data_IF_055677304628
#
_entry.id   IF_055677304628
#
_cell.length_a   1.000
_cell.length_b   1.000
_cell.length_c   1.000
_cell.angle_alpha   90.00
_cell.angle_beta   90.00
_cell.angle_gamma   90.00
#
_symmetry.space_group_name_H-M   'P 1'
#
loop_
_entity.id
_entity.type
_entity.pdbx_description
1 polymer ?
#
# COMPACT_ATOMS: atom_id res chain seq x y z
N UNK A 1 -29.58 23.66 16.94
CA UNK A 1 -30.37 22.40 15.83
C UNK A 1 -29.32 22.15 14.63
N UNK A 2 -29.25 23.35 13.91
CA UNK A 2 -29.59 23.37 12.60
C UNK A 2 -28.11 23.31 11.88
N UNK A 3 -26.99 23.54 12.92
CA UNK A 3 -25.47 23.43 12.48
C UNK A 3 -24.88 22.26 12.62
N UNK A 4 -25.17 21.22 13.72
CA UNK A 4 -24.81 19.78 13.27
C UNK A 4 -25.58 18.81 11.89
N UNK A 5 -26.75 19.41 11.70
CA UNK A 5 -27.72 18.63 10.47
C UNK A 5 -26.81 19.36 9.47
N UNK A 6 -26.38 20.07 9.35
CA UNK A 6 -25.64 21.00 8.01
C UNK A 6 -24.03 20.76 8.12
N UNK A 7 -23.47 20.32 8.98
CA UNK A 7 -22.43 19.52 9.12
C UNK A 7 -21.83 18.50 8.31
N UNK A 8 -22.84 17.77 9.15
CA UNK A 8 -23.01 16.14 8.83
C UNK A 8 -23.67 15.95 7.69
N UNK A 9 -24.08 17.09 6.85
CA UNK A 9 -24.98 16.85 5.71
C UNK A 9 -23.78 17.49 4.70
N UNK A 10 -22.68 18.56 5.14
CA UNK A 10 -21.50 19.03 4.18
C UNK A 10 -20.50 17.47 4.40
N UNK A 11 -20.32 17.07 5.33
CA UNK A 11 -19.68 15.42 5.60
C UNK A 11 -19.94 14.50 4.49
N UNK A 12 -21.71 14.01 4.21
CA UNK A 12 -21.63 13.30 3.88
C UNK A 12 -21.97 13.75 2.39
N UNK A 13 -22.10 15.40 1.74
CA UNK A 13 -21.99 15.67 0.75
C UNK A 13 -20.45 15.80 0.24
N UNK A 14 -19.82 16.14 0.66
CA UNK A 14 -18.15 15.49 0.41
C UNK A 14 -17.54 14.16 0.30
N UNK A 15 -18.28 13.65 1.03
CA UNK A 15 -17.94 11.65 0.82
C UNK A 15 -18.96 11.63 -0.80
N UNK A 16 -20.30 11.93 -0.99
CA UNK A 16 -20.95 12.13 -1.88
C UNK A 16 -20.36 12.65 -3.43
N UNK A 17 -19.56 14.19 -3.37
CA UNK A 17 -19.09 14.70 -4.43
C UNK A 17 -17.47 14.01 -4.72
N UNK A 18 -17.04 13.02 -3.51
CA UNK A 18 -16.05 12.13 -3.70
C UNK A 18 -16.30 11.08 -4.77
N UNK A 19 -17.34 10.43 -4.71
CA UNK A 19 -18.05 9.57 -5.21
C UNK A 19 -18.43 10.02 -6.77
N UNK A 20 -18.86 10.93 -6.73
CA UNK A 20 -18.96 11.07 -8.59
C UNK A 20 -17.24 10.59 -9.28
N UNK A 21 -17.29 10.05 -10.51
CA UNK A 21 -16.49 9.41 -10.52
C UNK A 21 -15.48 10.60 -11.59
N UNK A 22 -14.58 10.78 -10.95
CA UNK A 22 -13.43 11.43 -11.64
C UNK A 22 -12.85 9.89 -12.12
N UNK A 23 -12.46 9.56 -13.30
CA UNK A 23 -11.67 8.55 -13.62
C UNK A 23 -10.10 8.91 -13.43
N UNK A 24 -9.50 9.05 -12.29
CA UNK A 24 -7.86 8.83 -12.31
C UNK A 24 -8.03 7.09 -12.76
N UNK A 25 -7.11 6.97 -13.18
CA UNK A 25 -6.55 5.61 -13.07
C UNK A 25 -5.82 5.18 -12.02
N UNK A 26 -6.03 5.48 -11.28
CA UNK A 26 -5.01 4.99 -9.94
C UNK A 26 -4.91 3.00 -10.60
N UNK A 27 -3.83 2.64 -10.09
CA UNK A 27 -3.60 0.96 -10.30
C UNK A 27 -3.91 0.57 -8.85
N UNK A 28 -5.41 0.53 -8.91
CA UNK A 28 -5.43 -0.58 -7.66
C UNK A 28 -5.49 -1.66 -7.92
N UNK A 29 -4.24 -2.67 -8.21
CA UNK A 29 -4.51 -3.94 -8.62
C UNK A 29 -5.26 -4.63 -7.42
N UNK A 30 -6.90 -4.67 -7.70
CA UNK A 30 -7.38 -5.56 -7.20
C UNK A 30 -7.42 -7.00 -8.03
N UNK A 31 -6.34 -8.23 -7.41
CA UNK A 31 -5.92 -9.18 -8.04
C UNK A 31 -7.40 -9.67 -7.92
N UNK A 32 -8.36 -9.71 -8.98
CA UNK A 32 -9.18 -10.44 -9.90
C UNK A 32 -9.07 -11.89 -9.86
N UNK A 33 -8.74 -12.80 -8.67
CA UNK A 33 -9.11 -14.09 -8.99
C UNK A 33 -9.88 -14.28 -9.97
N UNK A 34 -9.57 -14.35 -11.33
CA UNK A 34 -10.21 -14.93 -12.49
C UNK A 34 -9.63 -16.39 -12.05
N UNK A 35 -10.41 -17.11 -12.23
CA UNK A 35 -10.27 -18.90 -12.75
C UNK A 35 -10.16 -18.79 -13.92
N UNK A 36 -9.16 -18.20 -14.45
CA UNK A 36 -8.29 -18.51 -15.77
C UNK A 36 -7.91 -20.20 -15.58
N UNK A 37 -8.34 -21.48 -16.58
CA UNK A 37 -7.58 -22.36 -16.52
C UNK A 37 -6.31 -22.04 -16.34
N UNK A 38 -5.55 -21.72 -15.57
CA UNK A 38 -3.93 -21.41 -15.40
C UNK A 38 -3.15 -21.77 -16.97
N UNK A 39 -3.42 -21.19 -17.82
CA UNK A 39 -2.21 -21.54 -18.94
C UNK A 39 -0.46 -22.00 -17.85
N UNK A 40 0.27 -22.92 -18.29
CA UNK A 40 1.25 -23.55 -17.81
C UNK A 40 1.94 -22.22 -17.75
N UNK A 41 3.44 -22.10 -16.95
CA UNK A 41 3.96 -21.04 -16.55
C UNK A 41 4.51 -21.30 -18.14
N UNK A 42 4.92 -19.81 -18.56
CA UNK A 42 5.99 -19.39 -19.66
C UNK A 42 7.34 -19.75 -18.73
N UNK A 43 7.96 -21.01 -19.05
CA UNK A 43 9.35 -20.97 -19.00
C UNK A 43 10.32 -20.63 -19.48
N UNK A 44 10.14 -20.31 -20.62
CA UNK A 44 11.22 -19.60 -21.21
C UNK A 44 11.34 -18.21 -21.04
N UNK A 45 10.14 -17.81 -20.50
CA UNK A 45 9.91 -16.08 -20.11
C UNK A 45 10.97 -16.33 -18.63
N UNK A 46 10.57 -17.38 -18.08
CA UNK A 46 11.28 -17.17 -16.55
C UNK A 46 12.68 -17.39 -16.67
N UNK A 47 13.02 -17.90 -17.47
CA UNK A 47 14.93 -18.44 -17.53
C UNK A 47 15.63 -17.43 -17.57
N UNK A 48 14.71 -16.27 -18.34
CA UNK A 48 14.91 -14.49 -18.78
C UNK A 48 15.55 -14.05 -17.70
N UNK A 49 13.90 -14.11 -16.56
CA UNK A 49 13.56 -13.24 -15.90
C UNK A 49 14.83 -13.77 -14.39
N UNK A 50 15.14 -14.73 -14.77
CA UNK A 50 15.86 -15.34 -13.80
C UNK A 50 17.22 -15.06 -13.75
N UNK A 51 17.52 -15.25 -14.93
CA UNK A 51 19.34 -15.20 -15.16
C UNK A 51 19.08 -13.68 -15.44
N UNK A 52 18.11 -12.61 -15.66
CA UNK A 52 18.29 -11.38 -15.26
C UNK A 52 19.02 -10.94 -14.09
N UNK A 53 18.05 -11.49 -13.25
CA UNK A 53 17.90 -11.00 -11.71
C UNK A 53 19.25 -11.05 -11.02
N UNK A 54 19.69 -12.57 -11.32
CA UNK A 54 20.73 -13.01 -10.90
C UNK A 54 22.03 -12.48 -11.28
N UNK A 55 22.19 -11.84 -12.74
CA UNK A 55 23.30 -11.24 -13.14
C UNK A 55 22.95 -9.73 -12.17
N UNK A 56 22.03 -9.29 -11.86
CA UNK A 56 21.68 -8.05 -11.44
C UNK A 56 22.19 -8.16 -10.14
N UNK A 57 21.95 -9.39 -9.06
CA UNK A 57 22.35 -9.25 -8.14
C UNK A 57 23.82 -9.59 -7.95
N UNK A 58 24.86 -10.44 -9.13
CA UNK A 58 26.35 -10.37 -9.23
C UNK A 58 26.76 -8.95 -9.33
N UNK A 59 26.15 -8.29 -10.17
CA UNK A 59 26.80 -6.70 -10.07
C UNK A 59 26.78 -5.86 -9.35
N UNK A 60 25.76 -6.10 -8.21
CA UNK A 60 25.78 -5.30 -7.10
C UNK A 60 25.60 -3.69 -7.71
N UNK A 61 25.26 -3.59 -8.67
CA UNK A 61 24.81 -2.54 -9.52
C UNK A 61 23.51 -1.62 -9.27
N UNK A 62 22.78 -2.35 -9.31
CA UNK A 62 21.45 -2.20 -9.16
C UNK A 62 20.81 -0.71 -8.07
N UNK A 63 19.93 -0.06 -7.97
CA UNK A 63 19.80 0.73 -7.34
C UNK A 63 18.30 0.06 -6.68
N UNK A 64 18.48 0.47 -4.90
CA UNK A 64 17.24 -0.26 -4.16
C UNK A 64 16.35 0.00 -4.84
N UNK A 65 15.47 0.69 -5.17
CA UNK A 65 14.17 1.50 -6.61
C UNK A 65 13.87 -0.23 -7.38
N UNK A 66 15.62 -0.86 -8.43
CA UNK A 66 15.60 -1.43 -9.16
C UNK A 66 15.71 -2.56 -8.83
N UNK A 67 15.77 -2.83 -7.50
CA UNK A 67 15.50 -4.22 -6.82
C UNK A 67 14.27 -4.57 -6.36
N UNK A 68 13.96 -3.64 -6.07
CA UNK A 68 12.34 -3.87 -5.36
C UNK A 68 11.01 -4.12 -6.68
N UNK A 69 11.49 -3.38 -7.73
CA UNK A 69 11.06 -3.52 -8.80
C UNK A 69 11.12 -5.10 -9.60
N UNK A 70 12.78 -5.68 -9.64
CA UNK A 70 12.93 -7.17 -9.79
C UNK A 70 12.40 -8.30 -8.85
N UNK A 71 11.79 -7.53 -7.30
CA UNK A 71 11.43 -8.46 -6.68
C UNK A 71 10.13 -8.79 -6.77
N UNK A 72 9.54 -7.63 -7.43
CA UNK A 72 8.08 -7.71 -7.47
C UNK A 72 7.74 -9.07 -8.87
N UNK A 73 8.53 -8.60 -9.46
CA UNK A 73 8.48 -9.64 -11.08
C UNK A 73 8.47 -11.28 -10.51
N UNK A 74 9.58 -11.72 -9.57
CA UNK A 74 9.94 -12.58 -8.82
C UNK A 74 8.78 -13.25 -8.28
N UNK A 75 8.03 -12.30 -7.53
CA UNK A 75 7.33 -12.81 -6.75
C UNK A 75 6.03 -13.31 -7.30
N UNK A 76 5.33 -12.23 -8.19
CA UNK A 76 4.55 -12.63 -9.50
C UNK A 76 5.17 -14.31 -10.25
N UNK A 77 5.86 -14.70 -10.48
CA UNK A 77 6.50 -16.08 -10.76
C UNK A 77 6.49 -17.06 -9.83
N UNK A 78 6.44 -16.82 -8.74
CA UNK A 78 6.28 -17.66 -7.47
C UNK A 78 5.43 -17.64 -7.46
N UNK A 79 4.76 -17.03 -7.35
CA UNK A 79 2.58 -17.39 -7.42
C UNK A 79 2.41 -18.14 -8.27
N UNK A 80 2.71 -18.03 -9.76
CA UNK A 80 2.48 -18.81 -10.47
C UNK A 80 2.60 -20.48 -10.25
N UNK A 81 4.43 -20.15 -9.95
CA UNK A 81 4.71 -21.94 -9.78
C UNK A 81 3.87 -22.26 -8.78
N UNK A 82 3.53 -21.80 -7.68
CA UNK A 82 3.19 -22.31 -6.42
C UNK A 82 1.54 -23.19 -6.72
N UNK A 83 0.78 -22.18 -7.91
CA UNK A 83 -0.39 -22.55 -8.29
C UNK A 83 -0.12 -23.76 -9.00
N UNK A 84 0.65 -23.75 -9.78
CA UNK A 84 0.85 -25.16 -10.99
C UNK A 84 1.85 -26.10 -10.68
N UNK A 85 2.58 -26.48 -9.36
CA UNK A 85 2.49 -27.11 -8.15
C UNK A 85 1.42 -28.42 -8.19
N UNK A 86 0.14 -27.85 -7.89
CA UNK A 86 -0.95 -28.40 -7.62
C UNK A 86 -2.16 -28.43 -8.64
N UNK A 87 -1.76 -28.22 -10.16
CA UNK A 87 -2.36 -28.29 -11.41
C UNK A 87 -2.81 -29.97 -11.39
N UNK A 88 -1.85 -30.92 -11.66
CA UNK A 88 -2.52 -32.25 -11.66
C UNK A 88 -2.60 -33.28 -10.68
N UNK A 89 -2.51 -32.92 -9.60
CA UNK A 89 -2.35 -33.24 -7.94
C UNK A 89 -3.73 -34.39 -8.54
N UNK A 90 -5.16 -34.26 -8.54
CA UNK A 90 -6.06 -34.83 -8.77
C UNK A 90 -5.55 -36.59 -9.41
N UNK A 91 -5.42 -36.08 -10.66
CA UNK A 91 -4.85 -36.35 -11.75
C UNK A 91 -4.20 -38.03 -11.58
N UNK A 92 -2.86 -37.30 -11.07
CA UNK A 92 -1.40 -37.94 -10.37
C UNK A 92 -1.90 -38.90 -9.48
N UNK A 93 -3.12 -38.82 -8.77
CA UNK A 93 -3.78 -39.38 -7.50
C UNK A 93 -4.41 -40.72 -7.95
N UNK A 94 -5.03 -40.23 -8.86
CA UNK A 94 -5.93 -41.14 -9.78
C UNK A 94 -5.13 -42.17 -10.29
N UNK A 95 -4.10 -42.11 -11.10
CA UNK A 95 -2.96 -42.74 -11.77
C UNK A 95 -2.50 -43.98 -10.38
N UNK A 96 -2.12 -43.20 -9.81
CA UNK A 96 -1.64 -44.06 -8.53
C UNK A 96 -2.29 -44.83 -7.68
N UNK A 97 -3.73 -44.76 -7.99
CA UNK A 97 -4.55 -45.26 -7.68
C UNK A 97 -4.71 -46.89 -8.11
N UNK A 98 -5.14 -46.71 -9.75
CA UNK A 98 -5.03 -47.70 -10.42
C UNK A 98 -4.05 -48.37 -10.60
N UNK A 99 -2.75 -47.34 -10.39
CA UNK A 99 -1.46 -48.72 -10.61
C UNK A 99 -1.55 -49.47 -9.20
N UNK A 100 -1.71 -48.92 -7.92
CA UNK A 100 -2.70 -49.66 -6.73
C UNK A 100 -2.96 -50.85 -6.87
N UNK A 101 -4.55 -50.59 -7.93
CA UNK A 101 -5.46 -51.55 -8.22
C UNK A 101 -5.14 -52.79 -9.41
N UNK A 102 -3.51 -52.91 -9.62
CA UNK A 102 -2.75 -54.04 -10.15
C UNK A 102 -2.26 -54.85 -9.17
N UNK A 103 -2.20 -54.31 -8.15
CA UNK A 103 -1.68 -55.44 -7.40
C UNK A 103 -0.04 -54.98 -7.34
N UNK A 104 0.95 -55.77 -6.12
CA UNK A 104 2.03 -55.09 -5.70
C UNK A 104 3.26 -55.63 -6.93
N UNK A 105 4.34 -54.91 -7.07
CA UNK A 105 5.37 -55.30 -8.63
C UNK A 105 5.65 -56.93 -7.81
N UNK A 106 6.06 -57.56 -9.18
CA UNK A 106 6.71 -59.01 -9.02
C UNK A 106 7.73 -58.67 -8.42
N UNK A 107 7.87 -59.80 -7.41
CA UNK A 107 9.49 -60.08 -6.77
C UNK A 107 10.55 -60.40 -7.52
N UNK A 108 11.63 -60.11 -7.01
CA UNK A 108 13.48 -60.49 -7.65
C UNK A 108 12.91 -61.73 -8.39
N UNK A 109 13.02 -61.75 -9.67
CA UNK A 109 13.07 -62.99 -10.18
C UNK A 109 11.68 -63.82 -10.68
N UNK A 110 10.04 -63.07 -10.32
CA UNK A 110 9.17 -63.21 -10.45
C UNK A 110 8.91 -62.68 -11.54
N UNK A 111 8.12 -63.65 -12.71
CA UNK A 111 7.28 -62.64 -13.69
C UNK A 111 5.80 -62.56 -14.00
N UNK A 112 4.92 -61.49 -13.69
CA UNK A 112 4.04 -61.25 -13.87
C UNK A 112 3.47 -61.52 -15.29
N UNK A 113 2.30 -61.56 -15.24
CA UNK A 113 1.24 -61.30 -16.44
C UNK A 113 1.71 -60.67 -17.40
N UNK A 114 2.09 -60.80 -18.93
CA UNK A 114 2.67 -60.03 -20.02
C UNK A 114 1.31 -58.82 -20.17
N UNK A 115 0.22 -59.21 -19.79
CA UNK A 115 -0.90 -58.14 -20.07
C UNK A 115 -0.80 -57.36 -19.34
N UNK A 116 -0.94 -57.28 -17.46
CA UNK A 116 -0.50 -56.82 -16.37
C UNK A 116 0.97 -55.99 -16.28
N UNK A 117 1.86 -56.60 -16.97
CA UNK A 117 2.84 -55.43 -17.05
C UNK A 117 2.90 -54.30 -17.93
N UNK A 118 2.54 -54.73 -19.36
CA UNK A 118 1.74 -53.86 -20.58
C UNK A 118 1.18 -52.61 -19.84
N UNK A 119 0.19 -53.13 -19.30
CA UNK A 119 -0.89 -51.91 -18.48
C UNK A 119 0.54 -51.32 -17.45
N UNK A 120 0.27 -51.97 -16.46
CA UNK A 120 1.76 -51.18 -15.48
C UNK A 120 2.62 -50.38 -16.05
N UNK A 121 3.26 -50.89 -16.89
CA UNK A 121 4.49 -49.61 -17.86
C UNK A 121 3.41 -48.52 -18.89
N UNK A 122 2.35 -48.98 -19.65
CA UNK A 122 1.48 -47.33 -19.70
C UNK A 122 1.02 -46.73 -18.91
N UNK A 123 0.87 -47.10 -17.19
CA UNK A 123 -0.10 -46.05 -16.13
C UNK A 123 1.48 -45.43 -15.67
N UNK A 124 2.85 -45.81 -15.55
CA UNK A 124 3.60 -45.18 -14.82
C UNK A 124 4.38 -44.19 -15.70
N UNK A 125 3.92 -44.63 -17.46
CA UNK A 125 4.42 -43.42 -18.56
C UNK A 125 3.51 -42.44 -18.38
N UNK A 126 1.99 -42.88 -18.19
CA UNK A 126 1.38 -41.35 -17.73
C UNK A 126 1.67 -40.55 -16.48
N UNK A 127 1.68 -41.21 -15.75
CA UNK A 127 2.05 -40.98 -14.29
C UNK A 127 3.08 -40.15 -14.42
N UNK A 128 4.52 -40.25 -15.18
CA UNK A 128 5.98 -39.51 -15.33
C UNK A 128 5.67 -38.26 -16.09
N UNK A 129 4.60 -38.21 -16.88
CA UNK A 129 4.55 -37.26 -17.79
C UNK A 129 3.59 -36.35 -17.20
N UNK A 130 2.83 -36.71 -16.43
CA UNK A 130 2.14 -35.51 -15.38
C UNK A 130 2.95 -35.52 -14.42
N UNK A 131 3.55 -35.91 -13.85
CA UNK A 131 4.76 -35.63 -12.25
C UNK A 131 5.66 -34.20 -13.37
N UNK A 132 6.21 -34.43 -14.42
CA UNK A 132 7.49 -33.98 -14.59
C UNK A 132 6.97 -31.82 -15.06
N UNK A 133 5.62 -31.59 -14.86
CA UNK A 133 5.68 -29.75 -14.61
C UNK A 133 5.54 -30.03 -13.29
N UNK A 134 5.17 -30.66 -12.75
CA UNK A 134 5.06 -30.65 -11.29
C UNK A 134 6.55 -30.35 -10.06
N UNK A 135 7.00 -31.16 -10.85
CA UNK A 135 8.56 -31.20 -10.13
C UNK A 135 9.20 -29.75 -10.82
N UNK A 136 9.09 -29.76 -12.35
CA UNK A 136 9.78 -27.97 -12.90
C UNK A 136 9.14 -26.92 -11.70
N UNK A 137 7.90 -27.17 -11.88
CA UNK A 137 7.45 -25.77 -10.98
C UNK A 137 7.87 -25.49 -9.56
N UNK A 138 8.15 -26.79 -9.06
CA UNK A 138 8.88 -26.91 -7.79
C UNK A 138 10.37 -26.16 -7.57
N UNK A 139 10.89 -26.96 -8.67
CA UNK A 139 12.02 -26.52 -9.00
C UNK A 139 12.59 -24.93 -9.10
N UNK A 140 11.27 -24.28 -10.06
CA UNK A 140 11.65 -22.85 -10.26
C UNK A 140 10.98 -22.07 -9.01
N UNK A 141 10.23 -22.54 -8.40
CA UNK A 141 9.44 -21.77 -7.55
C UNK A 141 10.54 -21.69 -6.13
N UNK A 142 11.76 -22.50 -5.80
CA UNK A 142 12.52 -22.70 -5.25
C UNK A 142 13.80 -21.49 -5.89
N UNK A 143 14.05 -21.71 -7.03
CA UNK A 143 15.09 -20.41 -7.66
C UNK A 143 14.38 -19.42 -7.48
N UNK A 144 13.04 -18.83 -7.30
CA UNK A 144 12.51 -17.56 -7.43
C UNK A 144 12.56 -17.24 -5.57
N UNK A 145 12.38 -18.08 -4.60
CA UNK A 145 12.76 -17.78 -3.33
C UNK A 145 13.89 -17.66 -3.01
N UNK A 146 14.57 -18.03 -3.58
CA UNK A 146 15.98 -17.77 -3.41
C UNK A 146 16.51 -16.44 -4.02
N UNK A 147 16.38 -16.21 -4.50
CA UNK A 147 16.51 -14.65 -5.68
C UNK A 147 15.57 -13.90 -4.75
N UNK A 148 14.33 -13.85 -4.19
CA UNK A 148 13.64 -13.22 -3.44
C UNK A 148 14.37 -12.76 -2.02
N UNK A 149 14.58 -13.72 -1.07
CA UNK A 149 15.67 -13.96 -0.10
C UNK A 149 17.08 -13.13 -0.43
N UNK A 150 17.63 -13.15 -1.69
CA UNK A 150 18.89 -12.54 -2.00
C UNK A 150 19.22 -10.80 -2.13
N UNK A 151 17.98 -10.54 -2.73
CA UNK A 151 17.39 -9.03 -3.11
C UNK A 151 16.96 -8.74 -1.86
N UNK A 152 16.07 -9.33 -1.12
CA UNK A 152 16.12 -8.49 0.73
C UNK A 152 16.89 -8.82 1.85
N UNK A 153 17.94 -9.54 1.22
CA UNK A 153 19.67 -9.69 1.84
C UNK A 153 20.27 -8.47 1.40
N UNK A 154 20.18 -7.67 0.05
CA UNK A 154 21.14 -6.80 -0.34
C UNK A 154 20.35 -5.78 0.09
N UNK A 155 19.46 -5.16 0.40
CA UNK A 155 18.47 -4.02 0.66
C UNK A 155 18.48 -3.92 2.21
N UNK A 156 18.85 -4.94 2.94
CA UNK A 156 18.82 -4.81 4.26
C UNK A 156 20.37 -4.37 4.88
N UNK A 157 21.50 -4.94 4.18
CA UNK A 157 22.73 -4.96 4.27
C UNK A 157 22.66 -2.96 3.37
N UNK A 158 22.15 -3.12 2.56
CA UNK A 158 22.22 -1.28 2.47
C UNK A 158 22.08 -0.69 3.40
N UNK A 159 20.68 -0.72 4.06
CA UNK A 159 19.98 -0.08 4.67
C UNK A 159 21.15 -0.24 6.14
N UNK A 160 21.68 -0.99 6.62
CA UNK A 160 22.52 -1.12 7.45
C UNK A 160 23.69 -0.43 7.86
N UNK A 161 24.09 -0.25 6.51
CA UNK A 161 25.14 0.42 6.15
C UNK A 161 25.10 1.73 5.91
N UNK A 162 23.58 2.53 5.47
CA UNK A 162 23.58 3.57 5.71
C UNK A 162 23.16 4.23 6.95
N UNK A 163 23.38 3.14 8.20
CA UNK A 163 23.08 3.56 9.56
C UNK A 163 24.27 3.65 10.11
N UNK A 164 24.70 1.90 9.69
CA UNK A 164 26.23 2.40 10.41
C UNK A 164 27.02 3.49 9.77
N UNK A 165 27.28 4.01 8.77
CA UNK A 165 27.95 5.20 7.84
C UNK A 165 26.88 5.86 8.77
N UNK A 166 27.68 6.77 10.27
CA UNK A 166 26.94 7.56 10.71
C UNK A 166 26.53 9.26 9.58
N UNK A 167 25.53 9.22 9.02
CA UNK A 167 25.09 10.52 8.62
C UNK A 167 25.37 11.23 9.52
N UNK A 168 26.10 12.30 9.61
CA UNK A 168 26.90 13.22 10.31
C UNK A 168 25.60 14.14 10.50
N UNK A 169 25.16 13.69 11.97
CA UNK A 169 23.95 14.08 13.07
C UNK A 169 23.09 15.14 12.00
N UNK A 170 21.78 14.68 12.31
CA UNK A 170 20.75 15.98 11.20
C UNK A 170 20.93 17.30 12.42
N UNK A 171 21.65 17.38 13.04
CA UNK A 171 22.11 18.36 14.51
C UNK A 171 23.16 18.80 14.01
N UNK A 172 24.19 18.52 13.57
CA UNK A 172 25.49 19.13 13.01
C UNK A 172 25.61 20.19 12.10
N UNK A 173 25.90 21.53 12.61
CA UNK A 173 25.73 22.53 12.52
C UNK A 173 26.44 23.00 10.77
N UNK A 174 27.08 22.09 10.49
CA UNK A 174 28.00 22.15 9.49
C UNK A 174 27.39 21.99 7.98
N UNK A 175 26.30 21.12 8.44
CA UNK A 175 25.37 20.66 7.30
C UNK A 175 24.43 21.41 6.95
N UNK A 176 24.01 22.67 7.63
CA UNK A 176 22.62 23.61 7.91
C UNK A 176 22.95 23.88 6.59
N UNK A 177 24.12 24.53 6.36
CA UNK A 177 24.13 25.31 5.05
C UNK A 177 23.58 24.82 3.78
N UNK A 178 23.90 23.46 3.64
CA UNK A 178 23.82 22.52 2.40
C UNK A 178 21.89 22.19 2.18
N UNK A 179 21.69 21.81 3.47
CA UNK A 179 20.35 21.84 3.85
C UNK A 179 19.30 23.10 3.48
N UNK A 180 20.00 24.46 4.02
CA UNK A 180 19.60 25.51 3.43
C UNK A 180 19.32 25.64 2.04
N UNK A 181 20.15 25.52 1.59
CA UNK A 181 20.49 25.83 -0.47
C UNK A 181 19.77 24.68 -0.85
N UNK A 182 19.59 23.84 -0.28
CA UNK A 182 18.64 22.88 -1.54
C UNK A 182 16.99 23.43 -0.85
N UNK A 183 16.79 23.26 0.50
CA UNK A 183 15.42 23.97 0.94
C UNK A 183 15.30 25.38 -0.14
N UNK A 184 16.39 26.38 0.10
CA UNK A 184 15.78 27.40 -0.74
C UNK A 184 15.76 27.37 -2.34
N UNK A 185 16.45 26.34 -3.08
CA UNK A 185 16.96 25.96 -4.22
C UNK A 185 14.92 25.35 -4.59
N UNK A 186 14.48 24.50 -3.83
CA UNK A 186 13.27 23.34 -3.79
C UNK A 186 12.01 24.85 -4.09
N UNK A 187 12.13 26.08 -2.76
CA UNK A 187 11.33 26.95 -2.72
C UNK A 187 11.32 28.00 -4.50
N UNK A 188 12.10 27.90 -4.58
CA UNK A 188 12.53 28.93 -5.54
C UNK A 188 12.30 28.43 -6.71
N UNK A 189 12.06 26.79 -6.81
CA UNK A 189 11.70 25.98 -8.16
C UNK A 189 10.47 25.89 -8.27
N UNK A 190 10.10 25.77 -7.09
CA UNK A 190 8.36 25.73 -6.99
C UNK A 190 7.51 27.12 -7.16
N UNK A 191 8.37 28.11 -7.03
CA UNK A 191 8.36 29.56 -7.10
C UNK A 191 7.84 29.89 -9.28
N UNK A 192 9.46 29.30 -9.01
CA UNK A 192 9.20 29.65 -10.89
C UNK A 192 8.53 28.77 -11.83
N UNK A 193 7.93 27.28 -11.31
CA UNK A 193 7.17 26.58 -11.96
C UNK A 193 5.27 27.23 -11.46
N UNK A 194 4.82 28.03 -10.61
CA UNK A 194 4.11 28.53 -10.34
C UNK A 194 3.84 29.94 -11.12
N UNK A 195 5.07 30.47 -11.22
CA UNK A 195 4.87 31.65 -12.42
C UNK A 195 4.81 31.61 -13.49
N UNK A 196 5.77 30.40 -14.06
CA UNK A 196 5.61 30.22 -15.39
C UNK A 196 4.16 29.76 -15.95
N UNK A 197 3.46 29.15 -14.82
CA UNK A 197 2.16 28.40 -14.72
C UNK A 197 1.05 29.84 -15.50
N UNK A 198 1.26 31.20 -14.42
CA UNK A 198 0.63 32.31 -14.76
C UNK A 198 0.27 32.86 -15.91
N UNK A 199 2.11 32.81 -16.44
CA UNK A 199 2.60 33.84 -17.27
C UNK A 199 1.95 32.65 -18.91
N UNK A 200 1.72 31.79 -18.57
CA UNK A 200 0.55 30.88 -19.49
C UNK A 200 -0.94 31.54 -19.28
N UNK A 201 -1.19 31.72 -20.91
CA UNK A 201 -2.36 31.69 -21.55
C UNK A 201 -3.80 31.25 -20.68
N UNK A 202 -3.52 29.38 -21.09
CA UNK A 202 -4.15 28.66 -21.23
C UNK A 202 -4.47 28.23 -19.44
N UNK A 203 -3.39 28.25 -18.65
CA UNK A 203 -4.01 27.52 -17.38
C UNK A 203 -4.38 29.11 -16.82
N UNK A 204 -4.20 30.21 -17.38
CA UNK A 204 -5.22 31.06 -16.49
C UNK A 204 -6.89 31.21 -17.15
N UNK A 205 -6.89 30.86 -17.95
CA UNK A 205 -8.09 30.42 -18.45
C UNK A 205 -8.96 29.46 -17.54
N UNK A 206 -8.24 28.08 -17.47
CA UNK A 206 -8.67 27.11 -16.88
C UNK A 206 -8.86 27.57 -15.33
N UNK A 207 -7.82 28.31 -14.95
CA UNK A 207 -8.14 28.76 -13.52
C UNK A 207 -9.31 29.46 -13.12
N UNK A 208 -9.60 30.22 -13.81
CA UNK A 208 -10.90 31.40 -14.38
C UNK A 208 -11.98 30.47 -14.62
N UNK A 209 -12.06 29.43 -15.39
CA UNK A 209 -13.26 28.60 -15.44
C UNK A 209 -13.93 27.74 -14.07
N UNK A 210 -12.20 27.26 -13.29
CA UNK A 210 -12.70 26.43 -12.16
C UNK A 210 -12.65 27.39 -11.29
N UNK A 211 -12.94 28.57 -11.15
CA UNK A 211 -13.33 29.32 -10.14
C UNK A 211 -14.40 28.74 -9.14
N UNK A 212 -15.86 28.91 -9.44
CA UNK A 212 -16.50 28.47 -8.79
C UNK A 212 -16.45 27.25 -7.73
N UNK A 213 -15.62 25.88 -8.56
CA UNK A 213 -15.22 25.29 -7.61
C UNK A 213 -14.25 24.97 -6.85
N UNK A 214 -13.48 26.06 -6.77
CA UNK A 214 -12.39 26.54 -6.43
C UNK A 214 -12.74 26.53 -5.07
N UNK A 215 -13.50 28.35 -5.25
CA UNK A 215 -14.42 28.59 -4.01
C UNK A 215 -15.25 27.68 -3.16
N UNK A 216 -16.06 26.64 -4.02
CA UNK A 216 -16.48 25.38 -2.98
C UNK A 216 -15.61 24.55 -2.43
N UNK A 217 -14.81 24.45 -2.75
CA UNK A 217 -13.89 23.57 -2.23
C UNK A 217 -13.09 24.43 -1.21
N UNK A 218 -12.70 25.58 -1.38
CA UNK A 218 -12.30 26.59 -0.27
C UNK A 218 -13.23 26.61 1.18
N UNK A 219 -14.53 26.78 0.67
CA UNK A 219 -15.67 26.81 1.42
C UNK A 219 -15.80 25.79 2.20
N UNK A 220 -16.10 24.72 2.13
CA UNK A 220 -15.89 23.23 2.48
C UNK A 220 -15.23 22.99 3.58
N UNK A 221 -13.31 23.07 2.65
CA UNK A 221 -12.37 22.77 3.43
C UNK A 221 -12.77 23.56 4.90
N UNK A 222 -12.56 25.06 4.51
CA UNK A 222 -12.62 25.97 5.78
C UNK A 222 -13.69 26.02 6.58
N UNK A 223 -14.72 25.27 6.67
CA UNK A 223 -15.99 24.91 7.44
C UNK A 223 -15.48 23.50 7.74
N UNK A 224 -14.63 22.76 7.19
CA UNK A 224 -14.79 21.31 8.20
C UNK A 224 -13.14 21.61 8.99
N UNK A 225 -12.07 22.22 8.85
CA UNK A 225 -10.77 22.90 9.46
C UNK A 225 -11.49 23.55 10.67
N UNK A 226 -12.28 24.90 10.09
CA UNK A 226 -12.41 25.63 11.52
C UNK A 226 -13.35 24.76 13.04
N UNK A 227 -14.36 24.24 11.87
CA UNK A 227 -15.68 23.71 12.81
C UNK A 227 -15.32 22.47 13.71
N UNK A 228 -14.38 21.29 13.05
CA UNK A 228 -14.12 20.20 13.67
C UNK A 228 -14.17 20.04 14.70
N UNK A 229 -12.61 20.63 15.39
CA UNK A 229 -12.91 21.30 16.88
C UNK A 229 -13.95 20.58 17.72
N UNK A 230 -14.23 21.62 17.43
CA UNK A 230 -15.81 22.42 18.53
C UNK A 230 -16.87 21.75 18.26
N UNK A 231 -16.96 21.19 17.08
CA UNK A 231 -18.13 20.29 16.97
C UNK A 231 -18.13 19.24 17.49
N UNK A 232 -16.91 18.28 17.58
CA UNK A 232 -16.58 17.11 17.88
C UNK A 232 -16.83 17.27 19.68
N UNK A 233 -16.68 17.98 20.23
CA UNK A 233 -16.33 18.38 21.61
C UNK A 233 -17.93 18.53 22.10
N UNK A 234 -19.13 19.45 21.37
CA UNK A 234 -20.21 19.65 21.45
C UNK A 234 -21.33 18.35 21.44
N UNK A 235 -20.85 17.17 20.21
CA UNK A 235 -21.70 16.06 20.46
C UNK A 235 -21.29 15.33 21.06
N UNK A 236 -19.61 15.16 22.01
CA UNK A 236 -19.64 13.92 23.23
C UNK A 236 -20.62 14.60 24.34
N UNK A 237 -20.30 15.78 24.80
CA UNK A 237 -21.29 16.43 25.77
C UNK A 237 -22.84 15.85 25.96
N UNK A 238 -23.32 16.05 24.64
CA UNK A 238 -25.23 15.09 24.50
C UNK A 238 -25.26 14.33 24.71
N UNK A 239 -24.30 13.47 24.12
CA UNK A 239 -24.24 12.15 23.96
C UNK A 239 -24.04 11.41 25.64
N UNK A 240 -23.59 12.07 26.37
CA UNK A 240 -23.34 11.98 28.16
C UNK A 240 -24.70 11.97 28.87
N UNK A 241 -25.81 12.57 27.79
CA UNK A 241 -26.86 12.91 28.39
C UNK A 241 -28.25 12.33 28.01
N UNK A 242 -28.13 11.84 26.83
CA UNK A 242 -29.73 11.33 25.79
C UNK A 242 -29.86 10.26 25.42
N UNK A 243 -28.63 9.55 26.02
CA UNK A 243 -28.15 7.80 24.71
C UNK A 243 -28.32 6.82 26.04
N UNK A 244 -29.10 5.40 25.34
CA UNK A 244 -28.50 4.24 26.02
C UNK A 244 -27.42 3.95 25.83
N UNK A 245 -27.25 3.28 26.66
CA UNK A 245 -25.71 2.63 26.95
C UNK A 245 -25.01 1.98 25.54
N UNK A 246 -25.65 0.90 24.88
CA UNK A 246 -25.10 0.91 23.78
C UNK A 246 -25.24 1.43 22.31
N UNK A 247 -26.15 2.56 22.77
CA UNK A 247 -26.22 3.49 21.51
C UNK A 247 -24.94 4.90 21.37
N UNK A 248 -24.16 5.01 23.15
CA UNK A 248 -23.37 5.80 23.26
C UNK A 248 -21.97 4.88 22.87
N UNK A 249 -21.96 3.68 23.07
CA UNK A 249 -20.78 3.16 22.76
C UNK A 249 -20.24 3.32 20.72
N UNK A 250 -21.19 2.98 20.20
CA UNK A 250 -21.43 3.29 18.97
C UNK A 250 -21.14 4.86 18.31
N UNK A 251 -21.72 5.52 18.78
CA UNK A 251 -21.58 6.99 18.63
C UNK A 251 -20.44 7.53 18.89
N UNK A 252 -19.90 7.05 20.56
CA UNK A 252 -18.68 7.74 20.53
C UNK A 252 -17.44 7.16 19.73
N UNK A 253 -18.03 5.47 18.89
CA UNK A 253 -16.95 5.50 18.01
C UNK A 253 -16.52 5.93 16.41
N UNK A 254 -18.28 5.86 16.27
CA UNK A 254 -18.29 6.90 14.89
C UNK A 254 -17.65 8.16 15.34
N UNK A 255 -17.93 8.70 16.05
CA UNK A 255 -17.71 10.29 16.56
C UNK A 255 -16.00 10.32 16.81
N UNK A 256 -15.33 9.38 16.99
CA UNK A 256 -13.67 9.17 17.69
C UNK A 256 -13.21 8.83 15.59
N UNK A 257 -14.16 7.68 15.06
CA UNK A 257 -13.29 7.85 13.67
C UNK A 257 -13.62 9.41 12.83
N UNK A 258 -14.77 10.20 13.78
CA UNK A 258 -15.25 11.58 12.63
C UNK A 258 -13.89 12.82 13.12
N UNK A 259 -12.82 12.08 14.19
CA UNK A 259 -11.73 12.96 14.79
C UNK A 259 -10.87 12.94 13.47
N UNK A 260 -10.68 11.57 12.66
CA UNK A 260 -9.70 11.70 11.74
C UNK A 260 -9.81 11.29 10.40
N UNK A 261 -11.04 11.61 10.28
CA UNK A 261 -11.88 11.19 8.47
C UNK A 261 -12.04 13.01 8.20
N UNK A 262 -12.18 14.08 9.31
CA UNK A 262 -12.89 15.28 8.75
C UNK A 262 -11.75 15.74 8.63
N UNK A 263 -10.49 16.18 9.22
CA UNK A 263 -9.50 16.91 8.67
C UNK A 263 -9.02 16.70 7.68
N UNK A 264 -8.72 14.69 7.26
CA UNK A 264 -8.53 14.05 6.21
C UNK A 264 -9.02 15.00 4.81
N UNK A 265 -10.41 15.10 5.26
CA UNK A 265 -11.19 15.51 3.82
C UNK A 265 -11.15 16.88 3.70
N UNK A 266 -10.89 17.47 4.90
CA UNK A 266 -10.58 18.92 5.02
C UNK A 266 -9.43 19.55 3.91
N UNK A 267 -7.95 18.67 4.25
CA UNK A 267 -6.78 18.85 3.76
C UNK A 267 -7.00 18.58 2.08
N UNK A 268 -7.51 17.00 1.95
CA UNK A 268 -7.76 16.53 0.69
C UNK A 268 -8.62 17.92 -0.11
N UNK A 269 -9.58 18.17 0.47
CA UNK A 269 -10.49 19.62 -0.38
C UNK A 269 -9.74 20.26 -0.74
N UNK A 270 -8.70 21.07 0.49
CA UNK A 270 -7.53 21.94 -0.29
C UNK A 270 -6.64 21.81 -1.38
N UNK A 271 -5.94 20.08 -1.02
CA UNK A 271 -5.73 19.97 -2.83
C UNK A 271 -6.35 19.69 -3.65
N UNK A 272 -7.46 19.36 -3.84
CA UNK A 272 -7.87 19.62 -4.62
C UNK A 272 -8.60 20.79 -5.33
N UNK A 273 -8.35 22.28 -4.63
CA UNK A 273 -8.30 23.24 -4.66
C UNK A 273 -7.25 23.49 -5.45
N UNK A 274 -6.41 23.80 -4.84
CA UNK A 274 -4.75 23.98 -5.47
C UNK A 274 -5.02 23.29 -6.49
N UNK A 275 -4.84 21.80 -6.52
CA UNK A 275 -5.09 20.85 -7.58
C UNK A 275 -6.22 21.52 -9.46
N UNK A 276 -7.02 22.06 -8.72
CA UNK A 276 -8.23 22.80 -9.63
C UNK A 276 -7.72 24.14 -9.92
N UNK A 277 -6.80 24.96 -9.33
CA UNK A 277 -6.46 26.15 -9.83
C UNK A 277 -5.57 26.03 -11.41
N UNK A 278 -4.95 24.68 -12.17
CA UNK A 278 -4.12 24.49 -12.78
C UNK A 278 -2.17 24.98 -12.82
N UNK A 279 -2.53 25.90 -11.78
CA UNK A 279 -1.12 26.41 -11.53
C UNK A 279 0.26 25.13 -10.85
N UNK A 280 -0.66 24.18 -10.48
CA UNK A 280 0.68 22.87 -10.61
C UNK A 280 1.55 22.51 -11.46
N UNK A 281 2.89 22.77 -11.35
CA UNK A 281 3.63 21.61 -12.29
C UNK A 281 3.71 20.91 -11.75
N UNK A 282 4.50 19.69 -12.43
CA UNK A 282 4.81 18.42 -12.30
C UNK A 282 5.56 17.87 -10.65
N UNK A 283 6.39 18.69 -10.42
CA UNK A 283 6.83 18.62 -8.88
C UNK A 283 6.10 18.83 -8.11
N UNK A 284 5.32 20.30 -8.05
CA UNK A 284 4.68 20.75 -7.03
C UNK A 284 3.23 19.93 -6.81
N UNK A 285 2.70 19.51 -7.90
CA UNK A 285 1.73 18.32 -8.12
C UNK A 285 2.00 17.54 -7.29
N UNK A 286 3.09 16.41 -7.41
CA UNK A 286 3.00 15.28 -6.63
C UNK A 286 3.30 15.59 -5.22
N UNK A 287 3.76 16.77 -4.89
CA UNK A 287 4.18 17.30 -3.70
C UNK A 287 2.60 17.20 -2.88
N UNK A 288 1.95 18.34 -3.72
CA UNK A 288 0.65 18.64 -3.38
C UNK A 288 -0.38 17.17 -3.42
N UNK A 289 0.27 16.30 -4.00
CA UNK A 289 -0.49 15.21 -3.66
C UNK A 289 -0.59 13.98 -3.05
N UNK A 290 0.65 14.13 -2.22
CA UNK A 290 1.28 13.36 -0.93
C UNK A 290 0.71 14.43 0.04
N UNK A 291 0.17 15.15 0.33
CA UNK A 291 -0.46 16.06 1.44
C UNK A 291 -1.72 15.23 2.51
N UNK A 292 -2.70 14.62 1.61
CA UNK A 292 -3.63 14.00 2.36
C UNK A 292 -3.17 12.56 3.01
N UNK A 293 -2.42 11.84 2.51
CA UNK A 293 -2.17 10.66 2.94
C UNK A 293 -0.84 11.26 4.60
N UNK A 294 0.32 12.41 4.02
CA UNK A 294 0.57 12.81 5.17
C UNK A 294 -0.36 13.10 6.22
N UNK A 295 -1.65 14.02 6.12
CA UNK A 295 -2.26 14.15 6.87
C UNK A 295 -3.46 13.40 7.61
N UNK A 296 -3.50 11.83 6.79
CA UNK A 296 -4.06 10.64 7.51
C UNK A 296 -3.13 10.28 8.30
N UNK A 297 -2.11 9.85 7.97
CA UNK A 297 -0.91 9.40 8.83
C UNK A 297 -0.43 10.20 10.09
N UNK A 298 -0.72 11.61 9.88
CA UNK A 298 -0.73 12.43 11.03
C UNK A 298 -1.52 12.33 12.50
N UNK A 299 -3.23 12.61 11.55
CA UNK A 299 -4.04 12.46 12.78
C UNK A 299 -5.21 11.08 13.23
N UNK A 300 -4.56 9.93 12.44
CA UNK A 300 -4.19 8.27 12.75
C UNK A 300 -3.67 8.50 13.91
N UNK A 301 -2.01 9.24 13.98
CA UNK A 301 -1.32 8.87 14.89
C UNK A 301 -1.42 9.62 16.39
N UNK A 302 -2.24 10.85 15.88
CA UNK A 302 -2.82 11.72 17.29
C UNK A 302 -3.88 10.89 17.59
N UNK A 303 -4.79 10.58 16.96
CA UNK A 303 -5.84 9.54 17.78
C UNK A 303 -6.10 8.60 18.12
N UNK A 304 -4.60 8.08 17.77
CA UNK A 304 -4.30 6.18 18.46
C UNK A 304 -3.35 7.34 19.84
N UNK A 305 -2.96 8.42 19.73
CA UNK A 305 -2.33 8.36 21.31
C UNK A 305 -3.22 9.15 22.14
N UNK A 306 -4.48 9.64 21.53
CA UNK A 306 -5.49 10.06 22.26
C UNK A 306 -6.87 8.79 22.86
N UNK A 307 -6.70 7.84 21.68
CA UNK A 307 -8.07 7.04 22.44
C UNK A 307 -6.80 6.27 23.29
N UNK A 308 -5.81 5.88 23.01
CA UNK A 308 -5.09 4.98 23.93
C UNK A 308 -4.54 5.79 25.04
N UNK A 309 -4.58 6.85 25.68
CA UNK A 309 -3.80 7.25 26.80
C UNK A 309 -4.54 8.26 27.45
N UNK A 310 -6.02 8.50 26.55
CA UNK A 310 -6.57 9.55 27.27
C UNK A 310 -7.73 8.82 28.17
N UNK A 311 -7.66 7.86 28.34
CA UNK A 311 -9.32 6.95 28.19
C UNK A 311 -10.19 7.02 28.10
N UNK A 312 -10.66 7.14 26.49
CA UNK A 312 -11.92 7.63 25.75
C UNK A 312 -12.37 6.80 25.36
N UNK A 313 -11.79 5.34 25.52
CA UNK A 313 -13.03 4.47 24.89
C UNK A 313 -12.38 3.39 25.86
N UNK A 314 -13.16 3.08 27.05
CA UNK A 314 -13.16 1.74 27.26
C UNK A 314 -11.71 0.61 27.92
N UNK A 315 -10.90 1.59 27.95
CA UNK A 315 -9.39 1.15 28.27
C UNK A 315 -8.58 1.62 29.32
N UNK A 316 -8.58 0.94 30.17
CA UNK A 316 -7.94 1.75 31.43
C UNK A 316 -6.83 2.29 31.06
N UNK A 317 -6.35 3.59 31.60
CA UNK A 317 -5.27 4.07 31.59
C UNK A 317 -4.13 3.18 31.96
N UNK A 318 -3.15 2.52 30.73
CA UNK A 318 -1.83 1.80 31.07
C UNK A 318 -0.65 2.70 31.83
N UNK A 319 -0.79 3.74 31.72
CA UNK A 319 0.20 4.67 31.88
C UNK A 319 0.67 6.13 32.93
N UNK A 320 1.44 6.13 33.44
CA UNK A 320 1.39 6.82 34.69
C UNK A 320 2.05 8.91 34.12
N UNK A 321 2.22 8.44 32.63
CA UNK A 321 2.63 10.05 31.64
C UNK A 321 1.99 10.38 30.93
N UNK A 322 0.75 10.39 30.70
CA UNK A 322 -0.38 9.86 29.55
C UNK A 322 0.02 11.56 28.69
N UNK A 323 0.14 12.68 29.36
CA UNK A 323 1.06 14.36 28.59
C UNK A 323 2.24 13.30 27.55
N UNK A 324 2.94 13.10 27.88
CA UNK A 324 4.21 12.71 27.15
C UNK A 324 3.71 11.62 26.40
N UNK A 325 3.54 10.43 26.48
CA UNK A 325 2.93 9.39 26.11
C UNK A 325 2.36 9.90 24.60
N UNK A 326 1.25 11.27 24.75
CA UNK A 326 0.31 11.89 23.74
C UNK A 326 1.91 12.35 22.52
N UNK A 327 2.35 13.23 23.07
CA UNK A 327 3.61 14.04 22.67
C UNK A 327 4.05 13.33 21.70
N UNK A 328 4.53 12.14 22.00
CA UNK A 328 5.71 11.04 21.64
C UNK A 328 4.67 10.26 20.61
N UNK A 329 3.71 9.82 20.47
CA UNK A 329 2.32 9.46 19.52
C UNK A 329 2.39 10.91 18.49
N UNK A 330 2.14 12.19 18.84
CA UNK A 330 1.96 13.28 17.90
C UNK A 330 3.21 12.88 16.95
N UNK A 331 5.08 13.07 17.77
CA UNK A 331 6.07 13.29 17.13
C UNK A 331 6.11 12.42 16.35
N UNK A 332 5.96 10.78 16.73
CA UNK A 332 6.32 9.53 15.56
C UNK A 332 4.93 10.10 14.64
N UNK A 333 3.91 11.00 14.44
CA UNK A 333 2.79 10.27 13.83
C UNK A 333 3.68 12.21 12.70
N UNK A 334 3.88 13.03 13.19
CA UNK A 334 4.49 13.73 12.23
C UNK A 334 5.78 13.35 11.32
N UNK A 335 6.70 12.46 12.11
CA UNK A 335 7.68 11.89 10.99
C UNK A 335 7.54 10.43 10.19
N UNK A 336 6.42 10.05 10.26
CA UNK A 336 5.34 9.28 9.61
C UNK A 336 5.12 10.09 8.61
N UNK A 337 4.60 11.25 8.76
CA UNK A 337 3.73 12.40 7.63
C UNK A 337 5.15 12.81 6.86
N UNK A 338 6.19 13.40 7.40
CA UNK A 338 7.58 13.17 6.75
C UNK A 338 7.93 12.53 5.80
N UNK A 339 8.11 11.29 6.27
CA UNK A 339 8.58 10.18 5.34
C UNK A 339 7.35 9.91 4.41
N UNK A 340 6.07 9.85 4.36
CA UNK A 340 4.88 9.89 3.05
C UNK A 340 5.48 11.13 2.32
N UNK A 341 5.93 12.18 2.30
CA UNK A 341 6.26 13.46 1.80
C UNK A 341 7.36 12.47 1.22
N UNK A 342 8.10 11.49 1.00
CA UNK A 342 9.67 11.64 0.08
C UNK A 342 9.02 10.96 -1.00
N UNK A 343 8.95 11.89 -1.63
CA UNK A 343 8.91 11.28 -3.47
C UNK A 343 10.10 11.92 -4.19
#
# INVERSE_FOLDING_TARGET
MPLARLLLALVLAALTALALPVAMPAPFGAAAIAQDVAAAPDYAQWEKDAALAEQVLEQDRASNQALEQLRDRIVDWRAKFAAAQTANQQRISTLRNQIAALGDPPADGQTEAPEIASRRSELNDQLSKLQAPGIAAVEAHSRAEGIIREIDTVIRDRQADALLKLSPSPVNPINWPAGAAVLTQGIKTLWNETAGAWDNPARRTEFRNNLPVIILYLVVAAILVLRAPRFIEGLTGKLRHSASMRMRDIAASILSLGQVIVPVLGVLLLVLAVKATGMTGLRSGELIGALPDAAAAFFLARWLGSSVFSGGTAAPIVVDRPLEARFHAGMLGLAAAIEVMRV
#
